data_IF_611334168285
#
_entry.id   IF_611334168285
#
_cell.length_a   1.000
_cell.length_b   1.000
_cell.length_c   1.000
_cell.angle_alpha   90.00
_cell.angle_beta   90.00
_cell.angle_gamma   90.00
#
_symmetry.space_group_name_H-M   'P 1'
#
loop_
_entity.id
_entity.type
_entity.pdbx_description
1 polymer ?
#
# COMPACT_ATOMS: atom_id res chain seq x y z
N UNK A 1 -11.71 7.84 -22.57
CA UNK A 1 -10.76 6.93 -23.22
C UNK A 1 -9.45 7.69 -23.92
N UNK A 2 -9.36 7.96 -25.15
CA UNK A 2 -8.14 9.09 -25.15
C UNK A 2 -7.91 10.41 -24.78
N UNK A 3 -8.94 11.16 -24.70
CA UNK A 3 -8.97 12.19 -23.13
C UNK A 3 -7.75 11.96 -21.92
N UNK A 4 -8.94 10.67 -21.46
CA UNK A 4 -7.87 10.09 -20.16
C UNK A 4 -6.37 9.66 -20.20
N UNK A 5 -5.93 8.73 -21.52
CA UNK A 5 -4.86 8.57 -22.05
C UNK A 5 -4.32 10.02 -22.30
N UNK A 6 -4.42 11.14 -23.14
CA UNK A 6 -3.85 12.26 -22.85
C UNK A 6 -3.26 12.77 -21.80
N UNK A 7 -4.55 13.18 -20.88
CA UNK A 7 -4.36 13.36 -19.31
C UNK A 7 -3.60 12.70 -18.48
N UNK A 8 -3.41 11.32 -18.56
CA UNK A 8 -2.47 11.01 -17.99
C UNK A 8 -1.02 10.52 -18.42
N UNK A 9 -0.73 10.56 -19.55
CA UNK A 9 0.41 10.91 -20.33
C UNK A 9 0.90 12.56 -20.30
N UNK A 10 0.03 13.69 -19.94
CA UNK A 10 0.51 14.92 -19.61
C UNK A 10 1.06 14.78 -18.31
N UNK A 11 -0.09 14.62 -17.31
CA UNK A 11 0.95 14.06 -15.95
C UNK A 11 1.89 13.54 -15.77
N UNK A 12 1.93 12.46 -16.38
CA UNK A 12 3.68 11.85 -15.97
C UNK A 12 4.54 12.64 -17.13
N UNK A 13 4.15 13.50 -18.30
CA UNK A 13 5.40 13.98 -18.32
C UNK A 13 5.73 15.11 -17.75
N UNK A 14 4.65 15.94 -16.85
CA UNK A 14 5.04 16.43 -15.56
C UNK A 14 5.38 16.56 -14.57
N UNK A 15 5.63 14.91 -14.08
CA UNK A 15 5.93 14.17 -13.28
C UNK A 15 7.46 13.90 -13.59
N UNK A 16 7.85 13.97 -14.62
CA UNK A 16 9.08 13.18 -14.84
C UNK A 16 9.78 14.30 -15.18
N UNK A 17 9.30 15.89 -15.76
CA UNK A 17 10.31 16.94 -16.30
C UNK A 17 10.33 17.56 -15.40
N UNK A 18 9.88 17.72 -13.97
CA UNK A 18 9.63 18.27 -12.38
C UNK A 18 10.64 17.70 -11.33
N UNK A 19 10.41 15.87 -11.67
CA UNK A 19 11.80 15.32 -10.97
C UNK A 19 12.83 15.20 -11.17
N UNK A 20 13.58 15.51 -12.02
CA UNK A 20 14.45 15.13 -12.42
C UNK A 20 15.77 15.91 -11.73
N UNK A 21 16.24 14.37 -10.59
CA UNK A 21 17.31 14.31 -10.51
C UNK A 21 18.17 15.00 -8.85
N UNK A 22 16.65 15.32 -7.96
CA UNK A 22 16.79 16.16 -6.54
C UNK A 22 17.28 15.10 -5.67
N UNK A 23 17.95 14.93 -4.99
CA UNK A 23 18.23 13.80 -3.54
C UNK A 23 17.37 14.64 -2.71
N UNK A 24 16.45 15.56 -2.48
CA UNK A 24 15.48 15.64 -1.68
C UNK A 24 13.87 15.65 -2.95
N UNK A 25 13.17 14.62 -2.73
CA UNK A 25 11.87 14.38 -3.73
C UNK A 25 10.82 15.60 -3.20
N UNK A 26 10.61 16.08 -4.33
CA UNK A 26 9.41 16.84 -4.78
C UNK A 26 8.35 16.24 -3.82
N UNK A 27 7.05 16.99 -3.49
CA UNK A 27 6.06 15.89 -3.00
C UNK A 27 5.13 15.36 -4.26
N UNK A 28 5.54 15.70 -5.50
CA UNK A 28 4.59 14.72 -6.30
C UNK A 28 5.43 13.61 -6.73
N UNK A 29 6.77 13.46 -6.58
CA UNK A 29 7.19 12.38 -6.41
C UNK A 29 7.24 11.27 -5.41
N UNK A 30 7.51 12.22 -4.37
CA UNK A 30 6.85 10.93 -2.94
C UNK A 30 5.33 10.32 -3.22
N UNK A 31 4.47 10.95 -3.76
CA UNK A 31 3.05 10.85 -3.94
C UNK A 31 3.78 9.34 -5.64
N UNK A 32 4.30 9.29 -6.32
CA UNK A 32 4.64 8.48 -7.16
C UNK A 32 5.38 7.06 -6.50
N UNK A 33 6.37 7.47 -5.71
CA UNK A 33 7.09 6.57 -4.65
C UNK A 33 6.02 5.56 -4.05
N UNK A 34 5.31 6.49 -3.73
CA UNK A 34 4.24 5.64 -2.66
C UNK A 34 3.13 4.57 -3.24
N UNK A 35 2.70 5.63 -4.11
CA UNK A 35 1.84 4.39 -5.14
C UNK A 35 2.55 3.07 -5.93
N UNK A 36 3.65 3.53 -5.94
CA UNK A 36 4.87 2.12 -6.64
C UNK A 36 4.87 1.16 -5.53
N UNK A 37 5.38 1.73 -4.27
CA UNK A 37 5.52 0.82 -3.33
C UNK A 37 4.42 0.03 -2.68
N UNK A 38 3.15 0.80 -2.78
CA UNK A 38 2.50 0.13 -2.66
C UNK A 38 1.39 -0.76 -3.57
N UNK A 39 1.71 -0.59 -4.70
CA UNK A 39 1.14 -1.77 -5.52
C UNK A 39 2.93 -3.06 -5.70
N UNK A 40 3.79 -2.65 -5.39
CA UNK A 40 4.98 -3.67 -5.08
C UNK A 40 4.60 -4.09 -3.77
N UNK A 41 3.87 -3.94 -2.86
CA UNK A 41 3.29 -4.70 -1.47
C UNK A 41 1.81 -5.52 -2.11
N UNK A 42 1.51 -4.49 -2.71
CA UNK A 42 0.21 -5.40 -2.76
C UNK A 42 0.44 -6.93 -3.53
N UNK A 43 1.18 -6.48 -4.81
CA UNK A 43 1.51 -7.25 -5.73
C UNK A 43 2.66 -9.03 -4.95
N UNK A 44 3.10 -8.14 -3.89
CA UNK A 44 3.95 -9.11 -3.37
C UNK A 44 3.10 -10.47 -2.21
N UNK A 45 2.28 -9.70 -1.45
CA UNK A 45 1.35 -10.01 -0.46
C UNK A 45 0.35 -10.88 -1.25
N UNK A 46 -0.27 -10.48 -2.09
CA UNK A 46 -1.08 -10.91 -2.94
C UNK A 46 -0.76 -12.22 -4.08
N UNK A 47 0.16 -12.09 -4.58
CA UNK A 47 0.66 -13.08 -5.63
C UNK A 47 2.08 -13.49 -4.46
N UNK A 48 2.08 -13.82 -4.15
CA UNK A 48 2.99 -14.59 -2.42
C UNK A 48 3.20 -15.99 -2.76
N UNK A 49 2.36 -16.97 -3.55
CA UNK A 49 3.39 -17.94 -4.26
C UNK A 49 4.37 -18.24 -5.34
N UNK A 50 4.45 -17.11 -6.44
CA UNK A 50 5.15 -17.08 -7.29
C UNK A 50 6.38 -16.77 -7.03
N UNK A 51 7.65 -17.42 -7.78
CA UNK A 51 9.13 -17.29 -7.84
C UNK A 51 9.37 -16.24 -7.70
N UNK A 52 10.44 -15.33 -7.44
CA UNK A 52 10.91 -13.83 -7.09
C UNK A 52 11.16 -13.27 -9.02
N UNK A 53 11.17 -14.38 -9.61
CA UNK A 53 11.40 -14.34 -10.83
C UNK A 53 10.53 -13.83 -12.36
N UNK A 54 8.99 -14.21 -11.94
CA UNK A 54 7.98 -14.44 -12.62
C UNK A 54 7.22 -13.24 -11.96
N UNK A 55 7.14 -12.76 -10.75
CA UNK A 55 6.86 -11.57 -9.80
C UNK A 55 7.37 -10.52 -11.22
N UNK A 56 8.66 -10.12 -11.25
CA UNK A 56 9.03 -8.92 -11.78
C UNK A 56 8.64 -8.41 -13.41
N UNK A 57 8.73 -10.09 -13.94
CA UNK A 57 8.46 -9.37 -15.47
C UNK A 57 6.52 -9.38 -15.05
N UNK A 58 5.66 -9.86 -14.78
CA UNK A 58 4.00 -8.84 -14.16
C UNK A 58 4.46 -8.10 -13.44
N UNK A 59 5.01 -7.44 -12.59
CA UNK A 59 5.09 -6.53 -12.09
C UNK A 59 4.84 -5.03 -13.36
N UNK A 60 5.66 -4.49 -13.96
CA UNK A 60 5.69 -3.30 -14.79
C UNK A 60 3.85 -3.49 -15.26
N UNK A 61 3.30 -4.61 -15.49
CA UNK A 61 2.34 -4.77 -16.86
C UNK A 61 1.10 -4.53 -15.14
N UNK A 62 0.85 -4.92 -14.00
CA UNK A 62 0.41 -4.79 -13.27
C UNK A 62 0.35 -3.12 -12.87
N UNK A 63 1.06 -2.52 -12.60
CA UNK A 63 1.90 -1.29 -12.09
C UNK A 63 0.94 -0.31 -13.17
N UNK A 64 1.20 -0.43 -14.36
CA UNK A 64 0.47 0.48 -15.32
C UNK A 64 -0.94 0.37 -15.28
N UNK A 65 -1.22 -1.05 -15.76
CA UNK A 65 -2.66 -0.90 -15.34
C UNK A 65 -3.41 -0.35 -14.10
N UNK A 66 -3.01 -0.57 -13.11
CA UNK A 66 -3.48 -0.01 -11.48
C UNK A 66 -3.19 1.27 -11.76
N UNK A 67 -2.53 2.30 -12.02
CA UNK A 67 -2.35 3.55 -12.48
C UNK A 67 -3.26 3.93 -13.43
N UNK A 68 -3.52 3.37 -14.28
CA UNK A 68 -4.60 3.51 -15.49
C UNK A 68 -5.79 3.15 -15.15
N UNK A 69 -6.04 2.53 -14.24
CA UNK A 69 -7.26 2.31 -13.65
C UNK A 69 -7.71 3.27 -12.57
N UNK A 70 -6.65 3.78 -11.94
CA UNK A 70 -7.24 4.70 -10.89
C UNK A 70 -7.70 6.32 -11.12
N UNK A 71 -7.28 6.74 -12.67
CA UNK A 71 -7.23 7.54 -13.74
C UNK A 71 -8.88 7.58 -14.03
N UNK A 72 -8.69 6.50 -14.94
CA UNK A 72 -10.36 6.29 -15.16
C UNK A 72 -11.39 6.10 -14.14
N UNK A 73 -11.08 5.50 -13.44
CA UNK A 73 -11.77 4.83 -12.08
C UNK A 73 -13.36 5.89 -12.05
N UNK A 74 -12.87 7.36 -11.50
CA UNK A 74 -13.76 8.14 -11.02
C UNK A 74 -15.03 8.64 -12.43
N UNK A 75 -14.70 7.95 -13.44
CA UNK A 75 -15.44 8.16 -14.43
C UNK A 75 -16.74 7.07 -14.97
N UNK A 76 -17.07 5.72 -13.96
CA UNK A 76 -17.43 4.63 -13.78
C UNK A 76 -17.19 3.39 -13.58
N UNK A 77 -16.12 2.87 -12.88
CA UNK A 77 -16.28 1.80 -12.42
C UNK A 77 -15.42 1.80 -10.71
N UNK A 78 -16.31 1.00 -9.90
CA UNK A 78 -15.94 1.07 -8.44
C UNK A 78 -15.11 -0.02 -7.81
N UNK A 79 -14.58 -0.87 -8.86
CA UNK A 79 -14.17 -2.66 -8.50
C UNK A 79 -12.85 -2.11 -7.94
N UNK A 80 -11.55 -1.84 -8.53
CA UNK A 80 -10.11 -1.71 -7.79
C UNK A 80 -10.59 -0.52 -6.66
N UNK A 81 -11.42 0.58 -6.60
CA UNK A 81 -11.11 1.49 -4.98
C UNK A 81 -11.53 0.78 -4.23
N UNK A 82 -12.72 -0.49 -4.39
CA UNK A 82 -13.48 -1.17 -3.62
C UNK A 82 -12.62 -2.33 -3.01
N UNK A 83 -11.54 -2.64 -3.86
CA UNK A 83 -10.31 -3.98 -3.29
C UNK A 83 -9.25 -3.04 -2.75
N UNK A 84 -8.73 -1.88 -3.45
CA UNK A 84 -8.07 -1.03 -2.44
C UNK A 84 -8.50 -0.96 -0.97
N UNK A 85 -9.61 -0.39 -0.87
CA UNK A 85 -10.36 -0.05 0.49
C UNK A 85 -10.46 -1.23 1.08
N UNK A 86 -10.66 -2.38 1.06
CA UNK A 86 -10.71 -3.76 1.38
C UNK A 86 -9.62 -4.43 2.44
N UNK A 87 -8.50 -4.28 1.08
CA UNK A 87 -7.28 -3.93 1.62
C UNK A 87 -6.92 -3.19 2.73
N UNK A 88 -7.05 -2.46 2.61
CA UNK A 88 -6.77 -0.96 3.76
C UNK A 88 -7.26 -1.53 4.88
N UNK A 89 -8.76 -1.65 4.51
CA UNK A 89 -9.75 -2.02 5.73
C UNK A 89 -9.46 -3.37 6.67
N UNK A 90 -8.75 -4.29 6.10
CA UNK A 90 -8.40 -5.57 6.53
C UNK A 90 -6.61 -5.60 7.30
N UNK A 91 -6.26 -4.63 6.89
CA UNK A 91 -4.88 -4.37 7.60
C UNK A 91 -5.18 -3.79 8.92
N UNK A 92 -6.00 -2.46 8.67
CA UNK A 92 -6.09 -1.62 9.83
C UNK A 92 -6.82 -2.73 11.09
N UNK A 93 -8.11 -3.69 10.52
CA UNK A 93 -8.14 -4.64 11.32
C UNK A 93 -7.06 -5.51 11.32
N UNK A 94 -6.24 -6.19 11.05
CA UNK A 94 -5.07 -6.99 11.87
C UNK A 94 -4.37 -5.63 12.81
N UNK A 95 -4.45 -4.81 12.58
CA UNK A 95 -3.11 -4.27 13.03
C UNK A 95 -4.06 -3.77 14.77
N UNK A 96 -5.45 -3.56 14.68
CA UNK A 96 -6.13 -3.45 15.71
C UNK A 96 -6.29 -4.51 16.71
N UNK A 97 -6.52 -5.56 16.00
CA UNK A 97 -6.68 -7.04 16.72
C UNK A 97 -5.09 -7.59 17.35
N UNK A 98 -4.03 -7.16 16.60
CA UNK A 98 -2.76 -7.28 17.20
C UNK A 98 -2.27 -6.55 18.74
N UNK A 99 -3.06 -5.07 18.61
CA UNK A 99 -2.84 -4.19 19.65
C UNK A 99 -3.59 -4.66 20.76
N UNK A 100 -4.65 -5.33 20.49
CA UNK A 100 -5.91 -5.96 21.37
C UNK A 100 -4.81 -7.11 22.34
N UNK A 101 -4.03 -8.02 21.59
CA UNK A 101 -3.83 -9.32 22.13
C UNK A 101 -2.74 -8.50 22.88
N UNK A 102 -1.90 -8.02 22.17
CA UNK A 102 -0.15 -7.07 23.42
C UNK A 102 -0.73 -6.70 24.12
N UNK A 103 -2.05 -5.88 24.21
CA UNK A 103 -2.30 -5.14 25.85
C UNK A 103 -2.88 -6.60 27.01
N UNK A 104 -3.49 -7.70 26.18
CA UNK A 104 -4.05 -8.53 27.32
C UNK A 104 -2.23 -9.20 27.64
N UNK A 105 -1.38 -9.45 26.86
CA UNK A 105 -0.39 -9.89 27.81
C UNK A 105 0.36 -9.28 28.33
N UNK A 106 0.22 -7.75 28.04
CA UNK A 106 0.93 -6.77 28.96
C UNK A 106 0.16 -6.79 30.72
N UNK A 107 -1.18 -6.81 30.53
CA UNK A 107 -2.27 -7.01 31.65
C UNK A 107 -1.70 -8.09 32.41
N UNK A 108 -1.43 -9.39 32.06
CA UNK A 108 -1.35 -10.61 32.47
C UNK A 108 -0.11 -10.99 33.30
N UNK A 109 0.64 -10.03 32.58
CA UNK A 109 2.22 -10.03 32.29
C UNK A 109 2.34 -8.73 34.08
N UNK A 110 1.27 -7.59 33.90
CA UNK A 110 1.68 -7.32 35.54
C UNK A 110 0.59 -7.48 36.53
N UNK A 111 -0.11 -8.19 36.41
CA UNK A 111 -0.71 -9.06 37.56
C UNK A 111 0.33 -10.53 37.84
N UNK A 112 0.97 -10.92 37.09
CA UNK A 112 1.87 -11.56 37.48
C UNK A 112 2.76 -11.05 38.64
N UNK A 113 3.51 -9.96 37.79
CA UNK A 113 4.39 -9.54 39.01
C UNK A 113 4.09 -9.28 40.57
N UNK A 114 2.68 -8.47 40.06
CA UNK A 114 2.17 -7.82 41.34
C UNK A 114 2.21 -8.54 42.15
N UNK A 115 1.57 -10.27 41.65
CA UNK A 115 1.10 -11.34 42.54
C UNK A 115 2.52 -12.34 43.33
N UNK A 116 3.42 -12.02 42.56
CA UNK A 116 4.84 -11.93 42.82
C UNK A 116 5.17 -11.51 44.15
N UNK A 117 5.42 -10.36 44.35
CA UNK A 117 5.72 -9.33 45.06
C UNK A 117 5.10 -9.12 46.80
N UNK A 118 3.86 -10.08 46.07
CA UNK A 118 2.69 -9.73 47.23
C UNK A 118 3.36 -11.23 48.23
N UNK A 119 3.95 -12.38 47.25
CA UNK A 119 4.20 -13.46 48.10
C UNK A 119 5.50 -13.71 49.18
N UNK A 120 6.17 -12.08 48.80
CA UNK A 120 7.39 -12.17 49.90
C UNK A 120 7.41 -11.54 51.21
#
# INVERSE_FOLDING_TARGET
MLLTVVLVVFLFFVVTKKGGGKSVPNAWQSLVELIYDFVLNLVNEQIGGLSGNVKQKFFPRISVTFTFSLFRNPQGDLGPLFIVLALTGLELGVAISQAHVSTISICIYLNDATNLHQNE
#
